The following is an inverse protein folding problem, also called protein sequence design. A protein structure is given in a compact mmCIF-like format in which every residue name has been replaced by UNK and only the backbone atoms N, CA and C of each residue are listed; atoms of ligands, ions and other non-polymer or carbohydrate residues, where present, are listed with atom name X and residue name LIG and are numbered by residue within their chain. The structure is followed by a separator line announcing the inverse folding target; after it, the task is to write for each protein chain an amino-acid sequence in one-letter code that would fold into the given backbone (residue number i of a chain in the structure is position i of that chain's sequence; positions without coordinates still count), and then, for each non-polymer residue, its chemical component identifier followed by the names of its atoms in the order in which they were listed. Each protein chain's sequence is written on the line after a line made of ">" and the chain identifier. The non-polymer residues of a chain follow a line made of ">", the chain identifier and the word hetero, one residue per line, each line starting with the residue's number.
data_IF_808472206290
#
_entry.id   IF_808472206290
#
_cell.length_a   1.000
_cell.length_b   1.000
_cell.length_c   1.000
_cell.angle_alpha   90.00
_cell.angle_beta   90.00
_cell.angle_gamma   90.00
#
_symmetry.space_group_name_H-M   'P 1'
#
loop_
_entity.id
_entity.type
_entity.pdbx_description
1 polymer ?
#
# COMPACT_ATOMS: atom_id res chain seq x y z
N UNK A 1 -7.14 48.56 31.89
CA UNK A 1 -8.37 48.13 32.35
C UNK A 1 -8.74 46.57 31.55
N UNK A 2 -8.33 45.78 32.16
CA UNK A 2 -9.92 44.45 32.94
C UNK A 2 -10.44 44.46 32.07
N UNK A 3 -10.83 42.81 31.68
CA UNK A 3 -11.21 41.95 32.81
C UNK A 3 -11.94 40.84 31.66
N UNK A 4 -11.00 39.65 32.07
CA UNK A 4 -12.04 38.21 32.70
C UNK A 4 -13.00 37.78 32.06
N UNK A 5 -13.20 36.65 31.53
CA UNK A 5 -14.34 35.86 31.16
C UNK A 5 -14.05 34.07 31.06
N UNK A 6 -13.15 33.42 31.95
CA UNK A 6 -13.46 32.68 31.73
C UNK A 6 -14.35 31.73 32.32
N UNK A 7 -14.99 30.38 30.94
CA UNK A 7 -16.42 29.22 31.16
C UNK A 7 -15.92 28.30 31.31
N UNK A 8 -15.75 28.01 32.81
CA UNK A 8 -15.90 26.44 33.25
C UNK A 8 -16.50 25.85 32.43
N UNK A 9 -16.65 24.34 31.46
CA UNK A 9 -17.48 23.55 31.29
C UNK A 9 -17.63 21.95 32.62
N UNK A 10 -18.77 21.77 32.88
CA UNK A 10 -19.13 20.87 34.00
C UNK A 10 -18.83 19.57 33.87
N UNK A 11 -18.52 18.87 34.61
CA UNK A 11 -18.05 17.21 34.49
C UNK A 11 -19.35 16.48 34.39
N UNK A 12 -19.15 15.55 33.80
CA UNK A 12 -20.40 14.31 33.92
C UNK A 12 -20.25 13.38 34.97
N UNK A 13 -21.56 12.73 35.65
CA UNK A 13 -21.40 12.08 36.48
C UNK A 13 -21.36 10.58 36.41
N UNK A 14 -20.47 10.71 37.94
CA UNK A 14 -19.88 9.21 37.69
C UNK A 14 -21.04 7.92 38.07
N UNK A 15 -20.73 6.77 37.21
CA UNK A 15 -21.59 5.74 37.56
C UNK A 15 -20.94 4.49 38.07
N UNK A 16 -21.81 4.51 38.90
CA UNK A 16 -21.46 3.15 40.40
C UNK A 16 -22.14 1.70 39.56
N UNK A 17 -20.64 0.95 39.79
CA UNK A 17 -20.76 -0.93 39.84
C UNK A 17 -21.64 -1.59 40.38
N UNK A 18 -22.20 -1.82 40.00
CA UNK A 18 -23.47 -3.57 40.93
C UNK A 18 -22.74 -4.34 39.63
N UNK A 19 -21.88 -5.57 40.31
CA UNK A 19 -21.95 -6.85 40.01
C UNK A 19 -23.19 -7.69 39.57
N UNK A 20 -22.68 -8.92 38.76
CA UNK A 20 -23.55 -9.83 38.71
C UNK A 20 -22.56 -10.79 37.10
N UNK A 21 -23.23 -12.66 37.54
CA UNK A 21 -21.60 -12.90 37.21
C UNK A 21 -22.65 -13.61 35.85
N UNK A 22 -21.12 -14.27 35.05
CA UNK A 22 -20.23 -15.19 34.04
C UNK A 22 -21.12 -15.21 33.08
N UNK A 23 -21.24 -14.99 31.85
CA UNK A 23 -21.06 -15.48 30.49
C UNK A 23 -19.79 -15.74 29.16
N UNK A 24 -19.63 -17.02 29.56
CA UNK A 24 -18.55 -16.95 28.46
C UNK A 24 -19.06 -17.33 27.14
N UNK A 25 -18.39 -16.42 26.49
CA UNK A 25 -18.61 -16.85 24.77
C UNK A 25 -17.60 -15.26 24.63
N UNK A 26 -17.33 -15.24 23.47
CA UNK A 26 -16.62 -15.24 22.25
C UNK A 26 -15.34 -15.16 21.92
N UNK A 27 -14.60 -15.32 23.55
CA UNK A 27 -13.00 -15.17 22.95
C UNK A 27 -12.11 -16.73 22.57
N UNK A 28 -13.28 -18.12 22.97
CA UNK A 28 -12.61 -18.75 22.21
C UNK A 28 -12.65 -19.27 20.95
N UNK A 29 -13.49 -18.42 19.77
CA UNK A 29 -13.16 -18.51 18.49
C UNK A 29 -12.08 -17.74 18.12
N UNK A 30 -11.83 -16.63 18.40
CA UNK A 30 -10.99 -15.67 17.92
C UNK A 30 -9.36 -16.27 18.57
N UNK A 31 -9.06 -16.98 19.23
CA UNK A 31 -7.99 -18.38 19.50
C UNK A 31 -8.04 -19.31 18.37
N UNK A 32 -9.29 -19.61 17.89
CA UNK A 32 -8.86 -20.86 16.96
C UNK A 32 -8.55 -19.78 15.41
N UNK A 33 -9.08 -18.93 15.29
CA UNK A 33 -8.80 -18.06 13.60
C UNK A 33 -7.62 -17.71 13.66
N UNK A 34 -7.03 -17.02 15.25
CA UNK A 34 -5.97 -16.54 15.21
C UNK A 34 -4.93 -18.47 14.94
N UNK A 35 -5.06 -19.17 15.45
CA UNK A 35 -4.12 -20.46 15.56
C UNK A 35 -4.16 -20.95 14.21
N UNK A 36 -5.11 -20.89 12.86
CA UNK A 36 -4.52 -21.20 12.18
C UNK A 36 -4.04 -20.48 11.07
N UNK A 37 -4.02 -19.16 11.66
CA UNK A 37 -2.86 -18.13 10.61
C UNK A 37 -1.92 -17.97 11.40
N UNK A 38 -1.81 -18.56 12.62
CA UNK A 38 -0.36 -18.84 13.24
C UNK A 38 0.07 -20.24 12.64
N UNK A 39 -0.73 -21.18 12.66
CA UNK A 39 -0.39 -22.40 12.21
C UNK A 39 0.40 -22.42 10.70
N UNK A 40 -0.02 -21.30 9.62
CA UNK A 40 0.46 -21.10 8.15
C UNK A 40 1.62 -19.80 8.32
N UNK A 41 2.34 -19.95 9.40
CA UNK A 41 3.11 -19.26 9.99
C UNK A 41 4.14 -19.97 11.08
N UNK A 42 3.89 -21.21 11.06
CA UNK A 42 4.61 -22.09 11.90
C UNK A 42 6.16 -22.70 11.03
N UNK A 43 7.12 -22.78 11.68
CA UNK A 43 8.59 -22.96 11.12
C UNK A 43 8.37 -23.80 10.03
N UNK A 44 9.15 -24.19 8.76
CA UNK A 44 9.21 -25.01 7.75
C UNK A 44 9.04 -26.99 7.90
N UNK A 45 8.36 -27.27 7.83
CA UNK A 45 8.36 -28.59 8.12
C UNK A 45 9.78 -29.19 7.15
N UNK A 46 10.38 -29.71 7.95
CA UNK A 46 12.24 -30.25 7.31
C UNK A 46 11.97 -31.29 6.74
N UNK A 47 10.85 -32.15 5.82
CA UNK A 47 10.34 -32.43 5.17
C UNK A 47 9.51 -31.75 3.98
N UNK A 48 9.69 -30.38 3.89
CA UNK A 48 9.22 -29.56 2.42
C UNK A 48 10.43 -29.86 1.47
N UNK A 49 9.79 -30.33 0.34
CA UNK A 49 10.26 -30.39 -1.08
C UNK A 49 11.19 -28.39 -1.05
N UNK A 50 12.40 -28.32 -0.68
CA UNK A 50 13.63 -26.78 -0.59
C UNK A 50 12.52 -26.30 -2.18
N UNK A 51 11.38 -25.78 -2.17
CA UNK A 51 11.34 -24.88 -3.78
C UNK A 51 11.71 -23.29 -3.92
N UNK A 52 12.83 -23.25 -4.43
CA UNK A 52 13.17 -21.94 -5.21
C UNK A 52 12.39 -20.82 -4.98
N UNK A 53 10.88 -21.00 -5.16
CA UNK A 53 9.64 -19.84 -5.00
C UNK A 53 9.67 -19.00 -4.01
N UNK A 54 9.66 -17.97 -3.95
CA UNK A 54 9.29 -16.70 -2.78
C UNK A 54 7.69 -16.77 -2.87
N UNK A 55 7.60 -16.74 -1.56
CA UNK A 55 5.91 -16.39 -1.40
C UNK A 55 5.86 -14.74 -1.65
N UNK A 56 4.84 -14.52 -1.78
CA UNK A 56 4.60 -12.67 -1.83
C UNK A 56 2.79 -13.19 -1.28
N UNK A 57 2.14 -11.75 -0.70
CA UNK A 57 1.05 -11.31 -0.22
C UNK A 57 1.43 -9.77 -1.10
N UNK A 58 -0.20 -9.41 -1.06
CA UNK A 58 -0.63 -8.01 -1.08
C UNK A 58 -1.56 -7.53 -0.13
N UNK A 59 -1.53 -6.05 0.14
CA UNK A 59 -2.33 -5.28 1.04
C UNK A 59 -2.61 -4.64 0.55
N UNK A 60 -3.64 -4.00 -0.09
CA UNK A 60 -4.72 -2.66 -0.55
C UNK A 60 -5.43 -1.91 -0.06
N UNK A 61 -5.30 -0.83 -0.10
CA UNK A 61 -6.04 0.05 1.07
C UNK A 61 -7.31 0.77 -0.01
N UNK A 62 -8.08 1.27 0.40
CA UNK A 62 -9.10 1.49 -0.43
C UNK A 62 -9.97 2.70 0.27
N UNK A 63 -10.51 3.92 -0.59
CA UNK A 63 -11.33 4.84 0.32
C UNK A 63 -12.92 4.60 -0.03
N UNK A 64 -13.61 4.69 0.78
CA UNK A 64 -15.00 4.93 0.86
C UNK A 64 -15.35 6.63 0.66
N UNK A 65 -16.53 6.35 -0.41
CA UNK A 65 -16.95 7.53 -0.77
C UNK A 65 -18.64 7.62 -1.15
N UNK A 66 -18.78 8.91 -0.75
CA UNK A 66 -20.36 8.72 -1.17
C UNK A 66 -20.58 8.46 -2.60
N UNK A 67 -21.97 7.70 -3.45
CA UNK A 67 -22.20 7.50 -4.16
C UNK A 67 -22.64 8.47 -5.38
N UNK A 68 -23.17 9.54 -4.76
CA UNK A 68 -23.26 10.50 -5.83
C UNK A 68 -22.65 11.78 -6.04
N UNK A 69 -21.84 11.99 -4.84
CA UNK A 69 -21.25 13.20 -4.89
C UNK A 69 -19.23 12.90 -5.43
N UNK A 70 -19.24 11.31 -4.48
CA UNK A 70 -17.70 11.10 -4.88
C UNK A 70 -17.36 11.72 -3.80
N UNK A 71 -17.19 12.29 -2.38
CA UNK A 71 -16.67 13.00 -0.94
C UNK A 71 -16.45 11.89 -0.52
N UNK A 72 -15.38 11.74 -0.12
CA UNK A 72 -15.32 10.85 1.01
C UNK A 72 -16.02 10.87 2.28
N UNK A 73 -16.82 9.50 3.00
CA UNK A 73 -17.31 9.57 4.21
C UNK A 73 -16.96 8.03 4.81
N UNK A 74 -17.49 8.96 6.60
CA UNK A 74 -16.86 8.18 7.56
C UNK A 74 -17.28 6.42 7.63
N UNK A 75 -17.60 5.84 6.78
CA UNK A 75 -18.41 4.75 6.50
C UNK A 75 -17.52 3.09 7.04
N UNK A 76 -15.96 3.43 7.51
CA UNK A 76 -15.86 2.10 7.22
C UNK A 76 -16.31 1.03 8.42
N UNK A 77 -16.89 1.75 9.67
CA UNK A 77 -17.81 0.54 10.58
C UNK A 77 -18.74 -0.11 9.73
N UNK A 78 -19.70 0.83 9.68
CA UNK A 78 -21.09 0.09 8.62
C UNK A 78 -20.83 -0.97 7.58
N UNK A 79 -19.08 -0.63 6.80
CA UNK A 79 -19.21 -1.56 6.00
C UNK A 79 -18.79 -3.06 6.84
N UNK A 80 -17.43 -2.70 7.50
CA UNK A 80 -17.44 -4.17 8.52
C UNK A 80 -18.33 -4.85 9.11
N UNK A 81 -19.62 -3.89 9.28
CA UNK A 81 -20.80 -5.12 9.79
C UNK A 81 -20.81 -5.88 8.74
N UNK A 82 -20.93 -5.43 7.55
CA UNK A 82 -21.31 -6.05 6.14
C UNK A 82 -20.72 -7.25 5.48
N UNK A 83 -19.37 -6.76 6.19
CA UNK A 83 -18.25 -8.09 5.35
C UNK A 83 -18.98 -9.59 5.54
N UNK A 84 -18.58 -10.30 4.83
CA UNK A 84 -18.95 -11.51 5.46
C UNK A 84 -18.07 -12.10 6.18
N UNK A 85 -18.61 -13.09 7.53
CA UNK A 85 -18.00 -13.27 8.40
C UNK A 85 -16.41 -14.16 8.15
N UNK A 86 -16.25 -15.05 7.22
CA UNK A 86 -15.20 -15.80 6.42
C UNK A 86 -14.07 -14.61 6.16
N UNK A 87 -14.37 -13.64 5.52
CA UNK A 87 -13.57 -12.50 5.25
C UNK A 87 -13.06 -11.68 6.13
N UNK A 88 -13.51 -11.29 7.29
CA UNK A 88 -13.40 -10.29 8.28
C UNK A 88 -11.75 -10.52 8.77
N UNK A 89 -11.29 -11.61 8.77
CA UNK A 89 -10.29 -11.93 9.16
C UNK A 89 -8.70 -11.12 8.49
N UNK A 90 -9.36 -10.80 6.84
CA UNK A 90 -8.51 -10.15 5.91
C UNK A 90 -8.95 -8.52 6.05
N UNK A 91 -9.76 -8.31 6.17
CA UNK A 91 -10.34 -6.66 6.07
C UNK A 91 -9.77 -6.06 7.76
N UNK A 92 -9.25 -4.65 7.51
CA UNK A 92 -8.47 -4.23 8.61
C UNK A 92 -9.18 -2.58 8.14
N UNK A 93 -9.44 -2.01 9.47
CA UNK A 93 -8.98 -0.62 9.60
C UNK A 93 -8.22 -0.13 9.53
N UNK A 94 -8.21 1.08 8.38
CA UNK A 94 -6.87 2.12 7.98
C UNK A 94 -6.94 3.02 9.05
N UNK A 95 -6.30 4.31 8.95
CA UNK A 95 -5.97 5.63 9.90
C UNK A 95 -7.54 6.33 9.59
N UNK A 96 -8.28 6.48 8.69
CA UNK A 96 -9.16 7.53 8.73
C UNK A 96 -10.84 6.37 8.47
N UNK A 97 -11.53 6.99 9.11
CA UNK A 97 -12.65 6.30 9.28
C UNK A 97 -13.35 5.83 7.52
N UNK A 98 -12.63 6.41 6.54
CA UNK A 98 -13.09 6.70 5.34
C UNK A 98 -11.98 5.32 4.39
N UNK A 99 -11.36 4.77 5.28
CA UNK A 99 -10.23 3.87 4.90
C UNK A 99 -10.26 2.15 5.39
N UNK A 100 -10.57 1.52 3.93
CA UNK A 100 -10.35 0.09 4.23
C UNK A 100 -9.38 -0.72 3.86
N UNK A 101 -8.76 -1.44 4.45
CA UNK A 101 -7.11 -2.12 4.14
C UNK A 101 -8.09 -3.73 4.09
N UNK A 102 -7.56 -4.57 2.80
CA UNK A 102 -7.55 -5.69 2.37
C UNK A 102 -6.04 -6.66 2.64
N UNK A 103 -5.84 -7.90 3.00
CA UNK A 103 -4.62 -8.74 3.30
C UNK A 103 -5.04 -9.78 2.20
N UNK A 104 -3.98 -10.15 1.38
CA UNK A 104 -4.03 -11.21 0.79
C UNK A 104 -3.18 -12.48 1.56
N UNK A 105 -4.16 -13.91 1.15
CA UNK A 105 -3.30 -14.70 2.20
C UNK A 105 -1.89 -15.05 1.65
N UNK A 106 -0.63 -15.43 1.68
CA UNK A 106 0.70 -15.27 1.19
C UNK A 106 0.38 -16.36 0.23
N UNK A 107 1.11 -16.64 -1.18
CA UNK A 107 0.72 -17.53 -2.03
C UNK A 107 2.48 -17.85 -2.64
N UNK A 108 2.16 -18.62 -3.35
CA UNK A 108 3.23 -19.10 -4.00
C UNK A 108 3.07 -18.76 -5.52
N UNK A 109 1.63 -18.94 -6.12
CA UNK A 109 1.13 -18.43 -6.98
C UNK A 109 0.63 -17.62 -7.52
N UNK A 110 0.53 -16.76 -8.73
CA UNK A 110 -0.14 -15.27 -9.02
C UNK A 110 -1.53 -15.96 -9.29
N UNK A 111 -1.81 -16.72 -9.57
CA UNK A 111 -3.46 -17.16 -9.85
C UNK A 111 -4.22 -17.22 -8.50
N UNK A 112 -3.46 -17.69 -7.62
CA UNK A 112 -3.74 -17.79 -5.55
C UNK A 112 -3.95 -16.39 -5.57
N UNK A 113 -3.24 -15.42 -5.60
CA UNK A 113 -3.44 -13.69 -5.12
C UNK A 113 -4.44 -13.30 -5.76
N UNK A 114 -4.07 -13.27 -7.40
CA UNK A 114 -5.46 -12.54 -8.04
C UNK A 114 -6.59 -13.30 -8.01
N UNK A 115 -7.18 -14.82 -7.57
CA UNK A 115 -8.51 -14.72 -6.78
C UNK A 115 -8.44 -14.42 -5.63
N UNK A 116 -7.49 -14.27 -4.54
CA UNK A 116 -8.14 -13.67 -3.21
C UNK A 116 -8.18 -12.55 -3.47
N UNK A 117 -7.41 -11.49 -4.13
CA UNK A 117 -7.89 -10.24 -4.54
C UNK A 117 -9.20 -9.71 -5.15
N UNK A 118 -9.46 -10.66 -6.02
CA UNK A 118 -11.00 -10.99 -7.10
C UNK A 118 -11.75 -10.69 -5.57
N UNK A 119 -12.06 -12.13 -5.05
CA UNK A 119 -12.87 -12.26 -3.91
C UNK A 119 -13.14 -11.33 -3.28
N UNK A 120 -11.80 -10.89 -2.53
CA UNK A 120 -12.12 -9.61 -1.20
C UNK A 120 -12.01 -8.28 -1.89
N UNK A 121 -12.03 -7.58 -3.15
CA UNK A 121 -12.62 -6.19 -3.72
C UNK A 121 -14.17 -6.74 -3.92
N UNK A 122 -14.83 -7.81 -4.35
CA UNK A 122 -15.73 -7.70 -4.82
C UNK A 122 -16.52 -8.06 -3.64
N UNK A 123 -16.36 -8.73 -2.64
CA UNK A 123 -17.23 -8.43 -0.66
C UNK A 123 -16.97 -7.42 -0.76
N UNK A 124 -15.41 -6.29 -0.63
CA UNK A 124 -15.86 -5.62 0.10
C UNK A 124 -16.66 -4.36 -0.89
N UNK A 125 -16.67 -4.16 -1.71
CA UNK A 125 -17.58 -3.77 -2.82
C UNK A 125 -19.08 -3.28 -2.52
N UNK A 126 -19.30 -4.79 -2.50
CA UNK A 126 -20.73 -4.92 -1.97
C UNK A 126 -20.98 -4.64 -1.02
N UNK A 127 -20.31 -4.50 0.23
CA UNK A 127 -20.22 -4.51 1.51
C UNK A 127 -20.67 -2.91 1.52
N UNK A 128 -19.68 -2.60 0.92
CA UNK A 128 -20.02 -0.69 0.63
C UNK A 128 -21.16 -0.21 -0.09
N UNK A 129 -21.87 -0.97 -1.00
CA UNK A 129 -22.75 -0.34 -1.53
C UNK A 129 -24.17 -0.90 -0.09
N UNK A 130 -24.04 -2.24 0.44
CA UNK A 130 -25.23 -2.01 1.80
C UNK A 130 -25.00 -1.28 2.91
N UNK A 131 -24.03 -0.64 2.62
CA UNK A 131 -23.54 0.19 3.77
C UNK A 131 -23.69 1.96 3.19
N UNK A 132 -24.38 1.91 2.25
CA UNK A 132 -24.93 2.97 0.73
C UNK A 132 -23.08 3.77 1.05
N UNK A 133 -22.23 3.59 0.80
CA UNK A 133 -21.37 4.01 0.21
C UNK A 133 -20.15 3.34 -1.05
N UNK A 134 -19.60 3.74 -1.90
CA UNK A 134 -18.82 3.20 -2.71
C UNK A 134 -17.51 3.12 -2.55
N UNK A 135 -16.82 1.77 -2.98
CA UNK A 135 -15.17 1.77 -3.17
C UNK A 135 -14.19 2.22 -4.09
N UNK A 136 -13.46 2.86 -3.32
CA UNK A 136 -11.89 3.45 -4.36
C UNK A 136 -10.89 2.36 -4.40
N UNK A 137 -10.46 1.85 -5.57
CA UNK A 137 -8.98 1.90 -5.63
C UNK A 137 -8.35 3.17 -6.18
N UNK A 138 -7.98 4.06 -5.27
CA UNK A 138 -7.66 5.33 -5.51
C UNK A 138 -6.74 5.77 -4.58
N UNK A 139 -5.35 6.40 -4.69
CA UNK A 139 -4.30 7.12 -4.22
C UNK A 139 -4.71 7.93 -3.55
N UNK A 140 -5.67 8.88 -3.91
CA UNK A 140 -5.92 10.21 -3.17
C UNK A 140 -7.86 10.32 -3.41
N UNK A 141 -8.21 11.27 -2.78
CA UNK A 141 -9.51 11.56 -2.85
C UNK A 141 -10.43 12.79 -3.88
N UNK A 142 -10.49 12.03 -5.26
CA UNK A 142 -10.44 12.91 -6.13
C UNK A 142 -11.47 14.52 -5.67
N UNK A 143 -12.03 14.48 -4.77
CA UNK A 143 -13.28 15.22 -4.94
C UNK A 143 -12.91 16.29 -3.60
N UNK A 144 -13.26 17.15 -3.54
CA UNK A 144 -13.54 18.05 -2.24
C UNK A 144 -13.78 17.93 -1.24
N UNK A 145 -13.92 17.81 0.17
CA UNK A 145 -15.11 17.72 0.92
C UNK A 145 -14.21 17.87 2.46
N UNK A 146 -14.98 17.46 3.50
CA UNK A 146 -14.73 17.36 4.78
C UNK A 146 -13.82 16.41 5.16
N UNK A 147 -12.67 16.36 5.67
CA UNK A 147 -11.63 15.38 6.22
C UNK A 147 -12.43 14.60 6.90
N UNK A 148 -12.89 12.83 6.92
CA UNK A 148 -12.94 12.23 7.75
C UNK A 148 -12.35 12.04 9.05
N UNK A 149 -13.15 11.62 10.33
CA UNK A 149 -12.14 11.42 11.25
C UNK A 149 -11.33 10.57 11.09
N UNK A 150 -10.48 10.86 11.70
CA UNK A 150 -9.47 9.72 12.33
C UNK A 150 -10.39 8.29 13.46
N UNK A 151 -10.20 7.11 12.75
CA UNK A 151 -10.41 6.02 13.60
C UNK A 151 -10.04 5.71 14.99
N UNK A 152 -11.26 5.85 15.70
CA UNK A 152 -10.82 5.89 17.43
C UNK A 152 -9.78 4.26 17.88
N UNK A 153 -8.43 4.79 18.18
CA UNK A 153 -7.55 4.00 18.51
C UNK A 153 -6.42 4.92 19.40
N UNK A 154 -6.04 4.48 20.50
CA UNK A 154 -5.24 5.24 21.09
C UNK A 154 -3.36 5.14 20.53
N UNK A 155 -3.73 4.38 19.93
CA UNK A 155 -2.20 4.78 18.64
C UNK A 155 -2.24 6.19 17.98
N UNK A 156 -3.59 6.09 17.04
CA UNK A 156 -4.04 6.95 16.32
C UNK A 156 -4.30 8.48 17.28
N UNK A 157 -4.82 8.64 18.61
CA UNK A 157 -4.73 9.86 19.22
C UNK A 157 -3.34 10.24 19.33
N UNK A 158 -2.77 9.43 20.05
CA UNK A 158 -0.51 10.06 19.48
C UNK A 158 -0.83 10.45 18.51
N UNK A 159 -0.99 9.73 17.58
CA UNK A 159 -0.90 10.62 16.06
C UNK A 159 -1.07 11.46 15.50
N UNK A 160 -2.20 12.01 16.38
CA UNK A 160 -2.92 13.30 15.82
C UNK A 160 -2.25 13.98 16.76
N UNK A 161 -2.29 13.69 18.36
CA UNK A 161 -1.52 14.85 19.30
C UNK A 161 -0.32 15.24 18.61
N UNK A 162 1.08 13.95 18.07
CA UNK A 162 1.87 14.58 17.71
C UNK A 162 2.19 15.53 16.58
N UNK A 163 1.58 15.21 15.32
CA UNK A 163 1.49 15.37 14.22
C UNK A 163 0.93 16.28 13.83
N UNK A 164 -0.47 16.61 14.09
CA UNK A 164 -1.49 17.77 14.12
C UNK A 164 -1.88 17.99 12.80
N UNK A 165 -1.30 19.31 12.02
CA UNK A 165 -2.24 19.48 10.64
C UNK A 165 -1.29 18.28 9.55
N UNK A 166 -0.12 17.52 10.37
CA UNK A 166 -0.08 16.58 9.21
C UNK A 166 -0.96 15.43 8.67
N UNK A 167 -1.77 15.23 9.66
CA UNK A 167 -2.86 14.17 9.69
C UNK A 167 -4.09 14.48 9.07
N UNK A 168 -4.67 15.53 9.01
CA UNK A 168 -5.51 15.60 8.50
C UNK A 168 -5.45 15.58 6.22
N UNK A 169 -5.77 15.05 5.83
CA UNK A 169 -6.00 14.56 4.44
C UNK A 169 -7.15 13.66 4.16
N UNK A 170 -6.97 13.50 2.27
CA UNK A 170 -8.76 12.96 1.97
C UNK A 170 -8.21 11.83 1.89
N UNK A 171 -7.17 11.16 2.75
CA UNK A 171 -6.61 9.69 2.94
C UNK A 171 -5.24 9.34 1.41
N UNK A 172 -4.39 8.91 2.19
CA UNK A 172 -3.40 8.26 1.29
C UNK A 172 -3.68 6.47 1.20
N UNK A 173 -4.23 5.90 -0.06
CA UNK A 173 -4.39 4.36 0.11
C UNK A 173 -3.51 4.19 -1.30
N UNK A 174 -2.46 3.18 -0.46
CA UNK A 174 -1.34 2.30 -1.13
C UNK A 174 -1.60 0.77 -1.27
N UNK A 175 -0.56 0.29 -1.89
CA UNK A 175 -0.45 -0.90 -2.29
C UNK A 175 1.05 -1.50 -1.73
N UNK A 176 0.47 -2.64 -0.94
CA UNK A 176 1.97 -3.01 -0.03
C UNK A 176 2.25 -4.24 -0.96
N UNK A 177 3.53 -4.73 -1.11
CA UNK A 177 3.56 -5.79 -1.26
C UNK A 177 5.21 -6.65 -0.69
N UNK A 178 4.17 -8.45 -0.06
CA UNK A 178 5.11 -8.58 1.15
C UNK A 178 5.62 -9.89 -0.19
N UNK A 179 7.36 -10.06 0.13
CA UNK A 179 7.93 -11.18 -0.66
C UNK A 179 8.93 -11.88 0.64
N UNK A 180 8.45 -13.27 0.62
CA UNK A 180 9.13 -14.02 2.07
C UNK A 180 10.80 -13.92 1.53
N UNK A 181 11.32 -13.85 2.88
CA UNK A 181 12.86 -13.91 2.49
C UNK A 181 13.28 -14.46 3.91
N UNK A 182 14.41 -15.12 3.33
CA UNK A 182 15.24 -16.47 5.06
C UNK A 182 15.89 -15.95 5.91
N UNK A 183 16.06 -14.48 6.07
CA UNK A 183 16.41 -14.10 7.31
C UNK A 183 16.95 -12.26 7.02
N UNK A 184 16.84 -11.68 8.49
CA UNK A 184 16.82 -10.14 8.55
C UNK A 184 17.94 -9.83 7.86
N UNK A 185 19.05 -10.65 7.94
CA UNK A 185 20.31 -9.95 7.67
C UNK A 185 20.60 -9.96 5.79
N UNK A 186 20.10 -10.99 5.53
CA UNK A 186 19.18 -11.37 3.69
C UNK A 186 18.85 -10.23 3.74
N UNK A 187 17.71 -9.86 4.06
CA UNK A 187 16.60 -9.03 3.89
C UNK A 187 17.02 -7.54 4.00
N UNK A 188 18.15 -6.98 4.49
CA UNK A 188 18.42 -5.65 5.02
C UNK A 188 19.38 -5.93 2.86
N UNK A 189 20.20 -6.74 2.94
CA UNK A 189 21.10 -6.68 1.59
C UNK A 189 19.90 -6.84 0.36
N UNK A 190 18.58 -7.72 0.14
CA UNK A 190 17.79 -7.30 -0.65
C UNK A 190 17.15 -5.76 -0.88
N UNK A 191 17.24 -5.23 0.24
CA UNK A 191 16.48 -3.41 0.69
C UNK A 191 17.84 -2.76 -0.13
N UNK A 192 19.02 -3.07 -0.17
CA UNK A 192 19.93 -2.23 -1.15
C UNK A 192 20.24 -2.50 -2.33
N UNK A 193 19.56 -3.95 -2.49
CA UNK A 193 19.58 -4.41 -3.97
C UNK A 193 18.41 -3.92 -4.87
N UNK A 194 17.37 -3.98 -4.31
CA UNK A 194 15.55 -3.22 -5.04
C UNK A 194 15.56 -1.96 -4.82
N UNK A 195 16.16 -0.97 -4.12
CA UNK A 195 15.82 0.38 -4.05
C UNK A 195 16.08 1.63 -5.28
N UNK A 196 17.39 0.61 -5.74
CA UNK A 196 17.20 1.71 -6.87
C UNK A 196 16.29 1.50 -8.07
N UNK A 197 15.21 0.47 -8.40
CA UNK A 197 14.83 -0.13 -9.14
C UNK A 197 12.73 0.46 -8.52
N UNK A 198 12.93 0.82 -7.43
CA UNK A 198 11.58 1.40 -6.97
C UNK A 198 11.06 2.73 -7.81
N UNK A 199 11.66 3.83 -8.35
CA UNK A 199 11.37 4.36 -9.19
C UNK A 199 10.11 3.84 -10.26
N UNK A 200 10.90 3.12 -10.98
CA UNK A 200 9.95 2.92 -11.94
C UNK A 200 9.10 1.78 -11.18
N UNK A 201 9.10 1.31 -10.66
CA UNK A 201 7.57 0.31 -9.79
C UNK A 201 6.80 1.70 -9.60
N UNK A 202 7.11 2.72 -8.77
CA UNK A 202 6.47 3.93 -8.41
C UNK A 202 5.91 4.26 -10.00
N UNK A 203 6.38 4.34 -11.31
CA UNK A 203 6.05 4.99 -11.90
C UNK A 203 4.84 3.91 -12.54
N UNK A 204 4.56 2.88 -12.29
CA UNK A 204 3.87 1.83 -12.82
C UNK A 204 2.79 1.50 -12.13
N UNK A 205 2.44 2.36 -10.54
CA UNK A 205 1.65 1.86 -10.37
C UNK A 205 0.73 3.88 -9.53
N UNK A 206 1.00 4.70 -10.54
CA UNK A 206 0.45 5.90 -10.16
C UNK A 206 -0.93 6.01 -10.57
N UNK A 207 -2.02 6.48 -9.25
CA UNK A 207 -3.02 6.13 -9.50
C UNK A 207 -3.98 7.19 -8.96
N UNK A 208 -3.14 8.79 -9.18
CA UNK A 208 -4.00 9.72 -8.10
C UNK A 208 -3.62 11.08 -8.76
N UNK A 209 -4.09 11.20 -9.99
CA UNK A 209 -4.23 12.40 -10.53
C UNK A 209 -4.73 13.85 -9.82
N UNK A 210 -6.07 13.61 -9.39
CA UNK A 210 -6.76 14.45 -9.18
C UNK A 210 -6.83 14.54 -7.57
N UNK A 211 -7.12 15.71 -7.00
CA UNK A 211 -6.99 16.39 -5.88
C UNK A 211 -7.83 17.13 -6.00
N UNK A 212 -8.49 17.38 -4.62
CA UNK A 212 -9.37 18.64 -4.00
C UNK A 212 -10.04 19.01 -5.29
N UNK A 213 -11.03 18.45 -6.31
CA UNK A 213 -11.55 18.35 -7.32
C UNK A 213 -10.58 19.70 -8.44
N UNK A 214 -8.95 18.94 -8.55
CA UNK A 214 -8.12 19.52 -9.40
C UNK A 214 -7.58 18.30 -10.21
N UNK A 215 -6.76 18.62 -11.23
CA UNK A 215 -6.33 17.58 -11.46
C UNK A 215 -4.25 18.60 -11.16
N UNK A 216 -3.69 17.36 -10.73
CA UNK A 216 -2.40 18.14 -10.06
C UNK A 216 -1.45 18.44 -10.88
N UNK A 217 -1.40 17.88 -11.69
CA UNK A 217 -0.12 17.61 -13.11
C UNK A 217 0.45 16.60 -12.55
N UNK A 218 -0.04 16.04 -11.54
CA UNK A 218 0.85 14.70 -11.15
C UNK A 218 0.38 13.44 -11.63
N UNK A 219 0.99 12.25 -11.83
CA UNK A 219 0.23 11.11 -12.08
C UNK A 219 0.23 10.18 -10.39
N UNK A 220 1.05 10.56 -9.60
CA UNK A 220 0.74 10.36 -8.06
C UNK A 220 0.61 11.25 -7.09
N UNK A 221 -0.35 12.28 -7.08
CA UNK A 221 -0.45 12.64 -5.88
C UNK A 221 -0.33 12.30 -4.35
N UNK A 222 -0.72 11.23 -4.14
CA UNK A 222 -0.24 10.57 -2.81
C UNK A 222 0.84 10.74 -2.31
N UNK A 223 1.82 10.47 -3.29
CA UNK A 223 3.52 10.14 -3.08
C UNK A 223 3.75 11.94 -2.29
N UNK A 224 3.27 12.85 -2.87
CA UNK A 224 3.28 14.11 -2.63
C UNK A 224 2.87 14.70 -1.43
N UNK A 225 1.76 13.84 -1.01
CA UNK A 225 1.15 14.51 0.51
C UNK A 225 1.48 13.22 1.16
N UNK A 226 2.03 12.41 0.68
CA UNK A 226 2.67 10.97 1.72
C UNK A 226 4.25 11.36 2.59
N UNK A 227 4.60 12.07 1.52
CA UNK A 227 6.23 12.36 1.67
C UNK A 227 6.21 13.56 2.73
N UNK A 228 5.08 14.57 3.26
CA UNK A 228 5.13 15.15 4.42
C UNK A 228 5.17 14.94 5.60
N UNK A 229 5.48 13.45 5.80
CA UNK A 229 5.22 12.85 6.80
C UNK A 229 7.51 12.59 7.25
N UNK A 230 7.55 12.92 8.57
CA UNK A 230 8.92 12.81 8.82
C UNK A 230 9.60 11.97 8.38
N UNK A 231 9.14 10.44 8.56
CA UNK A 231 9.55 9.26 8.62
C UNK A 231 9.41 8.92 6.89
N UNK A 232 8.82 9.34 5.84
CA UNK A 232 8.73 9.05 4.67
C UNK A 232 10.03 9.14 4.03
N UNK A 233 10.55 8.50 3.28
CA UNK A 233 11.91 8.20 2.33
C UNK A 233 12.07 7.37 1.44
N UNK A 234 12.99 7.43 0.60
CA UNK A 234 13.93 6.01 0.09
C UNK A 234 14.20 5.18 0.88
N UNK A 235 14.66 4.18 0.93
CA UNK A 235 15.69 3.52 1.77
C UNK A 235 16.33 3.55 1.62
N UNK A 236 17.23 3.94 2.76
CA UNK A 236 18.62 4.35 2.95
C UNK A 236 19.77 2.78 2.11
N UNK A 237 20.82 2.83 2.13
CA UNK A 237 21.81 2.44 2.31
C UNK A 237 22.28 2.14 3.43
N UNK A 238 21.96 0.41 3.93
CA UNK A 238 22.32 -0.65 5.08
C UNK A 238 22.97 -1.34 4.98
N UNK A 239 24.35 -1.06 6.00
CA UNK A 239 25.44 -1.66 6.13
C UNK A 239 24.63 -3.28 6.28
N UNK A 240 24.23 -3.73 7.54
CA UNK A 240 23.49 -5.06 8.03
C UNK A 240 22.56 -4.61 8.95
N UNK A 241 21.72 -5.66 9.36
CA UNK A 241 20.58 -5.46 9.91
C UNK A 241 20.71 -5.26 11.58
N UNK A 242 21.98 -4.97 12.31
CA UNK A 242 21.96 -4.38 13.19
C UNK A 242 22.18 -2.61 12.81
N UNK A 243 22.85 -2.04 11.83
CA UNK A 243 22.41 -1.03 11.67
C UNK A 243 20.78 -0.19 11.17
N UNK A 244 20.51 -1.06 10.28
CA UNK A 244 18.86 -1.19 10.22
C UNK A 244 18.00 -0.97 11.56
N UNK A 245 18.75 -1.41 12.49
CA UNK A 245 18.03 -1.85 13.73
C UNK A 245 18.14 -0.35 14.52
N UNK A 246 19.57 0.24 14.61
CA UNK A 246 19.55 1.17 15.33
C UNK A 246 19.49 2.29 14.71
N UNK A 247 18.96 2.47 13.33
CA UNK A 247 18.60 3.91 12.61
C UNK A 247 16.82 3.99 13.23
N UNK A 248 16.74 2.89 13.20
CA UNK A 248 15.22 2.64 13.76
C UNK A 248 15.12 3.53 15.28
N UNK A 249 15.72 2.85 15.97
CA UNK A 249 15.68 3.06 17.67
C UNK A 249 16.07 4.40 17.34
N UNK A 250 17.47 5.04 16.88
CA UNK A 250 17.34 6.36 16.67
C UNK A 250 15.95 7.27 16.26
N UNK A 251 15.62 6.81 15.39
CA UNK A 251 14.10 7.70 15.09
C UNK A 251 12.99 7.91 16.10
N UNK A 252 12.93 6.70 16.40
CA UNK A 252 11.92 6.43 17.66
C UNK A 252 12.47 7.49 19.03
N UNK A 253 13.70 7.02 19.33
CA UNK A 253 14.71 8.13 20.39
C UNK A 253 14.27 9.41 20.31
N UNK A 254 14.47 9.85 18.80
CA UNK A 254 14.79 11.44 18.42
C UNK A 254 13.08 11.86 18.47
N UNK A 255 11.92 10.86 18.67
CA UNK A 255 10.59 11.07 18.73
C UNK A 255 10.49 11.82 17.05
N UNK A 256 10.90 11.40 15.96
CA UNK A 256 10.50 11.36 14.42
C UNK A 256 9.53 10.55 14.41
N UNK A 257 9.37 9.18 15.25
CA UNK A 257 8.07 8.13 14.56
C UNK A 257 7.83 7.81 16.24
N UNK A 258 6.75 7.60 16.76
CA UNK A 258 6.56 7.08 17.60
C UNK A 258 6.45 5.50 18.13
N UNK A 259 6.78 4.81 16.85
CA UNK A 259 6.85 3.00 16.93
C UNK A 259 7.45 2.78 15.63
N UNK A 260 8.08 1.66 15.34
CA UNK A 260 8.31 1.05 14.80
C UNK A 260 7.24 0.56 13.45
N UNK A 261 6.09 1.10 13.45
CA UNK A 261 4.97 1.18 12.56
C UNK A 261 4.55 2.20 11.62
N UNK A 262 5.53 2.86 12.45
CA UNK A 262 5.22 4.48 11.53
C UNK A 262 6.96 4.77 10.69
N UNK A 263 7.66 3.34 10.47
CA UNK A 263 9.05 3.59 8.97
C UNK A 263 8.65 3.76 7.69
N UNK A 264 8.05 4.85 7.51
CA UNK A 264 7.74 5.34 6.14
C UNK A 264 8.25 4.74 5.39
N UNK A 265 9.35 4.08 4.85
CA UNK A 265 10.78 3.75 3.67
C UNK A 265 9.93 3.66 2.98
N UNK A 266 9.91 3.45 1.79
CA UNK A 266 9.42 3.01 0.22
C UNK A 266 9.51 1.64 0.52
N UNK A 267 10.89 0.99 1.44
CA UNK A 267 10.56 -0.21 1.33
C UNK A 267 11.24 -0.76 2.64
N UNK A 268 11.02 -1.50 3.46
CA UNK A 268 11.34 -2.08 4.87
C UNK A 268 11.36 -3.45 5.21
N UNK A 269 11.54 -3.89 5.80
CA UNK A 269 11.83 -5.02 6.44
C UNK A 269 10.16 -5.14 7.30
N UNK A 270 9.21 -6.23 7.04
CA UNK A 270 8.01 -6.11 7.52
C UNK A 270 8.50 -6.41 9.66
N UNK A 271 7.48 -5.77 10.23
CA UNK A 271 7.66 -5.92 11.88
C UNK A 271 7.11 -7.19 12.36
N UNK A 272 6.02 -7.55 10.89
CA UNK A 272 5.30 -8.55 11.36
C UNK A 272 5.28 -9.98 10.93
N UNK A 273 6.04 -10.01 9.83
CA UNK A 273 5.93 -10.91 8.92
C UNK A 273 7.16 -11.19 8.54
N UNK A 274 8.06 -12.43 8.38
CA UNK A 274 9.65 -12.87 7.39
C UNK A 274 10.04 -12.42 6.41
N UNK A 275 9.06 -11.32 5.73
CA UNK A 275 8.93 -10.33 4.57
C UNK A 275 9.90 -8.86 4.14
N UNK A 276 10.09 -8.75 3.25
CA UNK A 276 10.62 -7.48 2.54
C UNK A 276 9.11 -6.88 2.32
N UNK A 277 9.08 -5.65 2.37
CA UNK A 277 7.46 -5.13 2.12
C UNK A 277 8.30 -3.74 1.50
N UNK A 278 7.47 -3.93 0.25
CA UNK A 278 7.78 -2.66 -0.43
C UNK A 278 5.68 -1.53 -0.51
N UNK A 279 6.21 -0.32 -0.56
CA UNK A 279 5.29 0.26 0.09
C UNK A 279 4.87 1.43 -1.25
N UNK A 280 5.68 2.07 -1.76
CA UNK A 280 5.76 3.11 -2.33
C UNK A 280 4.29 3.01 -3.48
N UNK A 281 3.84 2.11 -4.08
CA UNK A 281 2.86 2.34 -4.85
C UNK A 281 1.21 3.10 -4.26
N UNK A 282 0.70 4.03 -5.12
CA UNK A 282 -0.66 4.24 -4.80
C UNK A 282 -1.25 2.20 -5.00
N UNK A 283 -2.78 2.53 -4.79
CA UNK A 283 -3.32 1.24 -4.80
C UNK A 283 -3.31 1.20 -6.48
N UNK A 284 -3.61 -0.01 -6.77
CA UNK A 284 -3.71 -0.17 -8.22
C UNK A 284 -5.09 -0.28 -8.84
N UNK A 285 -5.66 0.41 -9.69
CA UNK A 285 -7.06 0.38 -10.03
C UNK A 285 -7.76 -0.85 -10.59
N UNK A 286 -7.08 -2.58 -11.06
CA UNK A 286 -7.63 -3.05 -11.54
C UNK A 286 -6.78 -4.22 -10.30
N UNK A 287 -7.31 -5.35 -10.44
CA UNK A 287 -6.54 -6.87 -9.49
C UNK A 287 -5.58 -6.99 -10.79
N UNK A 288 -5.37 -7.10 -11.65
CA UNK A 288 -4.50 -7.36 -13.26
C UNK A 288 -3.16 -6.35 -12.57
N UNK A 289 -3.53 -5.08 -12.41
CA UNK A 289 -2.63 -4.05 -12.84
C UNK A 289 -1.66 -4.70 -10.83
N UNK A 290 -2.53 -4.73 -10.22
CA UNK A 290 -1.95 -4.87 -8.42
C UNK A 290 -1.13 -6.56 -8.70
N UNK A 291 -1.61 -7.58 -9.46
CA UNK A 291 -1.05 -8.66 -9.68
C UNK A 291 0.74 -8.22 -10.99
N UNK A 292 0.45 -7.70 -11.62
CA UNK A 292 1.89 -7.24 -12.58
C UNK A 292 2.49 -6.98 -11.51
N UNK A 293 2.32 -5.57 -10.18
CA UNK A 293 3.16 -5.28 -9.87
C UNK A 293 3.85 -6.58 -8.64
N UNK A 294 2.85 -6.89 -8.25
CA UNK A 294 3.39 -8.07 -7.55
C UNK A 294 4.27 -9.58 -7.92
N UNK A 295 4.11 -10.10 -9.32
CA UNK A 295 5.16 -10.28 -10.09
C UNK A 295 6.53 -9.58 -10.01
N UNK A 296 6.50 -8.68 -10.11
CA UNK A 296 7.60 -7.60 -10.50
C UNK A 296 8.76 -8.04 -9.40
N UNK A 297 7.42 -6.97 -8.43
CA UNK A 297 8.04 -7.50 -6.74
C UNK A 297 8.99 -8.45 -6.67
N UNK A 298 8.37 -9.82 -6.64
CA UNK A 298 8.66 -10.98 -6.16
C UNK A 298 10.11 -11.41 -7.32
N UNK A 299 10.33 -11.01 -8.57
CA UNK A 299 10.91 -11.22 -9.70
C UNK A 299 12.40 -10.57 -8.69
N UNK A 300 11.97 -9.15 -8.48
CA UNK A 300 12.90 -8.42 -8.43
C UNK A 300 13.50 -8.85 -7.02
N UNK A 301 13.23 -9.18 -6.12
CA UNK A 301 13.43 -9.64 -4.89
C UNK A 301 14.35 -11.07 -5.14
N UNK A 302 13.82 -12.25 -5.80
CA UNK A 302 14.67 -13.47 -6.37
C UNK A 302 16.29 -13.34 -7.12
N UNK A 303 15.49 -11.81 -8.27
CA UNK A 303 17.37 -11.77 -8.52
C UNK A 303 18.00 -10.64 -7.26
N UNK A 304 17.65 -9.90 -6.85
CA UNK A 304 18.48 -9.70 -5.56
C UNK A 304 18.98 -10.66 -4.86
N UNK A 305 18.52 -11.85 -4.45
CA UNK A 305 18.70 -13.36 -3.44
C UNK A 305 20.01 -13.63 -4.67
N UNK A 306 19.38 -13.73 -5.96
CA UNK A 306 20.28 -14.60 -7.05
C UNK A 306 22.05 -13.51 -7.08
N UNK A 307 21.60 -12.52 -6.64
CA UNK A 307 23.33 -11.48 -6.84
C UNK A 307 23.90 -11.47 -5.83
N UNK A 308 23.40 -11.84 -4.45
CA UNK A 308 23.81 -12.10 -3.16
C UNK A 308 24.35 -13.34 -3.33
N UNK A 309 23.81 -13.86 -3.69
CA UNK A 309 24.47 -15.42 -3.39
C UNK A 309 25.75 -15.69 -4.37
N UNK A 310 25.51 -14.62 -5.40
CA UNK A 310 26.90 -14.83 -6.25
C UNK A 310 28.09 -13.63 -6.17
N UNK A 311 27.48 -12.99 -4.96
CA UNK A 311 28.40 -11.80 -4.20
C UNK A 311 28.67 -10.64 -5.38
N UNK A 312 27.54 -10.47 -6.06
CA UNK A 312 26.96 -9.04 -7.08
C UNK A 312 26.90 -8.19 -5.98
N UNK A 313 27.59 -6.52 -6.61
CA UNK A 313 27.25 -6.06 -5.07
C UNK A 313 25.82 -5.09 -5.47
N UNK A 314 25.19 -4.82 -4.71
CA UNK A 314 23.55 -4.22 -5.01
C UNK A 314 24.57 -2.30 -6.23
N UNK A 315 23.75 -1.56 -7.03
CA UNK A 315 23.53 -0.59 -7.74
C UNK A 315 24.04 -0.05 -7.13
N UNK A 316 25.40 1.03 -6.89
CA UNK A 316 25.39 2.09 -6.52
C UNK A 316 24.70 3.49 -7.19
N UNK A 317 23.75 3.91 -6.27
CA UNK A 317 22.58 4.98 -6.22
C UNK A 317 22.55 6.12 -4.83
N UNK A 318 23.19 6.89 -5.42
CA UNK A 318 22.98 8.21 -4.31
C UNK A 318 21.62 8.46 -3.98
N UNK A 319 21.51 8.71 -2.80
CA UNK A 319 20.28 9.14 -2.11
C UNK A 319 19.31 10.10 -2.58
N UNK A 320 20.16 11.42 -2.85
CA UNK A 320 19.54 12.47 -3.44
C UNK A 320 19.07 12.16 -4.95
N UNK A 321 19.82 11.58 -5.58
CA UNK A 321 19.03 11.07 -7.25
C UNK A 321 18.39 10.46 -6.71
N UNK A 322 17.82 9.21 -5.51
CA UNK A 322 16.57 8.46 -5.07
C UNK A 322 15.52 9.00 -5.03
N UNK A 323 15.67 10.25 -4.72
CA UNK A 323 14.83 11.09 -3.87
C UNK A 323 14.11 11.69 -5.55
N UNK A 324 15.27 12.27 -6.20
CA UNK A 324 14.65 13.14 -7.29
C UNK A 324 14.03 12.25 -8.55
N UNK A 325 14.46 10.75 -8.71
CA UNK A 325 13.99 10.03 -9.05
C UNK A 325 12.25 9.48 -8.66
N UNK A 326 12.36 9.18 -7.39
CA UNK A 326 10.88 9.16 -6.99
C UNK A 326 9.84 10.14 -7.00
N UNK A 327 9.98 11.33 -6.88
CA UNK A 327 9.34 12.83 -7.61
C UNK A 327 9.37 12.56 -9.02
N UNK A 328 10.12 12.41 -10.00
CA UNK A 328 9.75 11.85 -10.79
C UNK A 328 9.06 11.32 -12.07
N UNK A 329 9.14 9.88 -10.89
CA UNK A 329 8.06 8.83 -10.92
C UNK A 329 6.33 9.31 -10.64
N UNK A 330 6.85 10.20 -9.54
CA UNK A 330 5.34 10.93 -8.98
C UNK A 330 4.92 11.86 -10.07
N UNK A 331 5.29 11.96 -10.56
CA UNK A 331 5.41 13.66 -11.53
C UNK A 331 4.62 13.22 -12.96
N UNK A 332 5.52 11.92 -13.55
CA UNK A 332 5.11 12.00 -14.94
C UNK A 332 4.87 10.58 -14.92
N UNK A 333 5.02 9.79 -14.20
CA UNK A 333 4.48 8.39 -14.50
C UNK A 333 5.22 7.59 -15.46
N UNK A 334 4.24 6.60 -15.77
CA UNK A 334 4.64 5.87 -17.28
C UNK A 334 4.57 6.55 -18.49
N UNK A 335 3.68 7.96 -18.77
CA UNK A 335 3.48 8.57 -19.68
C UNK A 335 4.44 9.75 -20.04
N UNK A 336 6.09 9.74 -18.90
CA UNK A 336 6.46 10.43 -19.33
C UNK A 336 8.10 9.93 -19.35
N UNK A 337 8.66 10.72 -18.52
CA UNK A 337 10.41 10.16 -18.43
C UNK A 337 11.16 9.74 -17.09
N UNK A 338 11.36 8.64 -16.82
CA UNK A 338 12.40 8.36 -15.49
C UNK A 338 13.74 8.37 -15.45
N UNK A 339 14.16 8.76 -14.18
CA UNK A 339 15.56 8.30 -14.22
C UNK A 339 16.01 6.68 -14.50
N UNK A 340 17.14 6.44 -14.75
CA UNK A 340 17.90 5.54 -15.40
C UNK A 340 18.90 5.44 -14.11
N UNK A 341 18.73 4.26 -13.16
CA UNK A 341 19.46 4.14 -11.97
C UNK A 341 20.98 3.72 -12.40
N UNK A 342 21.81 3.42 -13.42
CA UNK A 342 22.49 3.35 -13.55
C UNK A 342 23.44 4.61 -14.23
N UNK A 343 22.65 5.26 -15.23
CA UNK A 343 23.27 6.42 -15.68
C UNK A 343 23.17 7.72 -14.85
N UNK A 344 22.01 7.72 -14.16
CA UNK A 344 21.07 9.13 -13.79
C UNK A 344 20.70 10.24 -14.79
N UNK A 345 20.61 9.50 -15.78
CA UNK A 345 19.90 10.44 -16.92
C UNK A 345 18.20 9.85 -17.35
N UNK A 346 17.77 10.82 -17.49
CA UNK A 346 16.36 11.06 -18.01
C UNK A 346 16.48 9.58 -19.45
N UNK A 347 15.37 8.58 -19.21
CA UNK A 347 14.97 7.99 -20.58
C UNK A 347 13.47 7.95 -20.56
N UNK A 348 12.37 7.43 -21.67
CA UNK A 348 11.38 7.17 -21.34
C UNK A 348 11.03 5.83 -20.83
N UNK A 349 9.82 5.98 -19.63
CA UNK A 349 9.50 5.55 -18.43
C UNK A 349 9.55 3.71 -19.09
N UNK A 350 9.19 3.86 -20.14
CA UNK A 350 9.02 2.50 -20.89
C UNK A 350 10.12 1.53 -21.02
N UNK A 351 11.17 2.28 -21.38
CA UNK A 351 12.48 2.01 -21.96
C UNK A 351 13.51 1.21 -20.27
N UNK A 352 12.91 1.86 -19.40
CA UNK A 352 13.48 1.56 -18.12
C UNK A 352 12.64 0.17 -17.78
N UNK A 353 11.62 -0.14 -17.92
CA UNK A 353 10.66 -1.00 -17.49
C UNK A 353 11.19 -1.75 -18.24
N UNK A 354 11.11 -1.97 -19.79
CA UNK A 354 11.47 -3.48 -20.24
C UNK A 354 13.21 -4.17 -20.03
N UNK A 355 13.82 -2.84 -19.52
CA UNK A 355 15.04 -2.78 -19.26
C UNK A 355 15.31 -3.74 -17.75
N UNK A 356 13.93 -3.27 -16.77
CA UNK A 356 13.94 -4.07 -15.82
C UNK A 356 13.02 -5.23 -15.60
N UNK A 357 12.31 -5.34 -16.73
CA UNK A 357 11.69 -7.03 -17.02
C UNK A 357 12.82 -7.91 -17.80
N UNK A 358 13.75 -7.41 -18.97
CA UNK A 358 14.72 -8.03 -19.18
C UNK A 358 16.05 -8.67 -17.87
N UNK A 359 15.89 -7.91 -16.98
CA UNK A 359 16.91 -8.26 -15.90
C UNK A 359 16.21 -8.95 -15.07
N UNK A 360 14.82 -9.23 -15.03
CA UNK A 360 13.80 -10.16 -14.03
C UNK A 360 13.97 -11.59 -14.60
N UNK A 361 13.99 -11.83 -16.08
CA UNK A 361 13.49 -12.69 -17.15
C UNK A 361 13.97 -14.08 -16.31
N UNK A 362 15.27 -14.01 -15.83
CA UNK A 362 15.36 -16.11 -15.30
C UNK A 362 14.39 -16.08 -14.02
N UNK A 363 14.33 -14.85 -13.31
CA UNK A 363 13.06 -15.36 -11.64
C UNK A 363 11.80 -15.28 -12.58
N UNK A 364 11.44 -14.59 -13.34
CA UNK A 364 10.09 -14.51 -13.98
C UNK A 364 9.72 -16.29 -14.76
N UNK A 365 11.05 -16.70 -15.38
CA UNK A 365 10.99 -17.99 -15.94
C UNK A 365 10.99 -18.91 -14.28
N UNK A 366 12.11 -18.99 -13.48
CA UNK A 366 11.79 -19.33 -12.85
C UNK A 366 10.37 -19.65 -11.82
N UNK A 367 10.04 -18.74 -11.59
CA UNK A 367 8.70 -19.07 -10.72
C UNK A 367 7.20 -18.84 -11.74
N UNK A 368 7.28 -19.50 -13.21
CA UNK A 368 6.42 -19.28 -14.49
C UNK A 368 5.57 -18.39 -14.63
N UNK A 369 5.91 -16.44 -14.24
CA UNK A 369 5.05 -15.56 -13.97
C UNK A 369 5.68 -14.85 -15.78
N UNK A 370 6.30 -15.27 -16.55
CA UNK A 370 6.82 -14.56 -17.83
C UNK A 370 5.54 -14.41 -18.67
N UNK A 371 4.87 -15.38 -18.92
CA UNK A 371 4.10 -15.05 -19.74
C UNK A 371 3.02 -14.28 -19.47
N UNK A 372 2.50 -14.48 -18.07
CA UNK A 372 1.67 -13.47 -17.41
C UNK A 372 1.76 -11.69 -17.05
N UNK A 373 3.05 -11.71 -17.23
CA UNK A 373 4.16 -10.74 -16.76
C UNK A 373 4.18 -9.41 -18.30
N UNK A 374 4.32 -10.61 -19.29
CA UNK A 374 4.18 -10.03 -20.65
C UNK A 374 2.65 -9.56 -20.91
N UNK A 375 1.74 -10.84 -20.87
CA UNK A 375 0.28 -10.33 -20.76
C UNK A 375 0.15 -8.69 -20.41
N UNK A 376 0.23 -9.07 -19.30
CA UNK A 376 0.00 -7.92 -18.09
C UNK A 376 0.66 -6.53 -18.61
N UNK A 377 1.96 -5.95 -18.64
CA UNK A 377 2.47 -5.56 -19.54
C UNK A 377 1.93 -4.92 -20.73
N UNK A 378 1.16 -5.66 -22.05
CA UNK A 378 0.74 -5.28 -22.82
C UNK A 378 -0.84 -4.52 -22.57
N UNK A 379 -1.57 -4.92 -21.60
CA UNK A 379 -2.60 -4.21 -20.96
C UNK A 379 -1.50 -3.17 -20.46
N UNK A 380 -1.06 -2.72 -19.63
CA UNK A 380 -0.77 -1.58 -19.05
C UNK A 380 -0.57 -0.88 -20.48
N UNK A 381 0.35 -1.20 -21.12
CA UNK A 381 0.74 0.23 -22.18
C UNK A 381 -0.56 0.27 -23.31
N UNK A 382 -1.62 -1.25 -23.51
CA UNK A 382 -2.86 -0.10 -23.97
C UNK A 382 -4.07 0.57 -23.31
N UNK A 383 -3.59 0.49 -22.26
CA UNK A 383 -4.84 0.84 -21.22
C UNK A 383 -4.00 2.35 -20.18
N UNK A 384 -2.66 2.26 -20.56
CA UNK A 384 -2.32 2.98 -19.43
C UNK A 384 -2.28 2.73 -18.09
N UNK A 385 -1.75 3.34 -17.23
CA UNK A 385 -1.59 3.46 -15.48
C UNK A 385 -3.36 4.01 -15.09
N UNK A 386 -3.41 4.09 -13.46
CA UNK A 386 -4.46 4.34 -13.12
C UNK A 386 -4.69 5.62 -13.55
N UNK A 387 -3.50 7.17 -13.08
CA UNK A 387 -3.64 8.12 -13.89
C UNK A 387 -3.92 8.17 -15.03
N UNK A 388 -3.50 7.75 -15.92
CA UNK A 388 -3.80 8.43 -17.16
C UNK A 388 -4.92 7.60 -17.62
N UNK A 389 -5.77 6.27 -16.85
CA UNK A 389 -7.36 6.11 -17.16
C UNK A 389 -8.28 7.11 -16.48
N UNK A 390 -7.82 8.19 -15.28
CA UNK A 390 -8.62 8.92 -14.75
C UNK A 390 -9.12 9.78 -15.86
N UNK A 391 -7.47 10.72 -16.15
CA UNK A 391 -7.64 11.67 -16.87
C UNK A 391 -8.12 11.81 -18.32
N UNK A 392 -7.83 10.50 -18.58
CA UNK A 392 -8.71 9.90 -19.64
C UNK A 392 -10.13 10.01 -19.68
N UNK A 393 -10.82 9.50 -18.80
CA UNK A 393 -12.35 9.84 -18.22
C UNK A 393 -12.81 11.08 -18.44
N UNK A 394 -11.75 11.73 -17.88
CA UNK A 394 -12.14 13.20 -17.45
C UNK A 394 -12.26 14.10 -18.32
N UNK A 395 -11.20 14.33 -19.30
CA UNK A 395 -10.49 14.57 -20.76
C UNK A 395 -11.90 14.57 -21.29
N UNK A 396 -12.74 13.49 -21.56
CA UNK A 396 -14.16 13.22 -22.36
C UNK A 396 -15.23 13.95 -21.97
N UNK A 397 -15.67 13.89 -20.57
CA UNK A 397 -16.12 14.27 -19.59
C UNK A 397 -16.66 15.55 -19.08
N UNK A 398 -15.40 16.00 -18.75
CA UNK A 398 -15.17 16.96 -17.71
C UNK A 398 -15.84 16.72 -16.66
N UNK A 399 -15.98 15.81 -16.76
CA UNK A 399 -16.50 15.80 -14.67
C UNK A 399 -15.90 14.36 -13.43
N UNK A 400 -15.73 14.95 -12.73
CA UNK A 400 -14.90 14.40 -11.24
C UNK A 400 -15.89 12.79 -11.34
N UNK A 401 -17.53 13.18 -11.16
CA UNK A 401 -18.05 11.75 -10.64
C UNK A 401 -18.07 10.80 -11.96
N UNK A 402 -17.98 11.30 -13.11
CA UNK A 402 -17.27 10.33 -14.18
C UNK A 402 -16.13 9.36 -14.03
N UNK A 403 -15.21 9.81 -13.43
CA UNK A 403 -13.86 9.66 -13.31
C UNK A 403 -14.23 8.34 -11.70
N UNK A 404 -14.93 9.18 -10.71
CA UNK A 404 -15.29 8.13 -9.37
C UNK A 404 -15.79 6.56 -9.75
N UNK A 405 -16.57 7.04 -11.03
CA UNK A 405 -17.63 5.96 -11.20
C UNK A 405 -16.95 4.68 -12.19
N UNK A 406 -15.90 5.44 -13.13
CA UNK A 406 -15.18 4.32 -13.72
C UNK A 406 -14.06 3.84 -12.31
N UNK A 407 -13.59 4.30 -11.90
CA UNK A 407 -12.49 3.68 -10.86
C UNK A 407 -13.15 3.09 -9.93
N UNK A 408 -14.62 2.99 -9.63
CA UNK A 408 -15.55 2.52 -8.72
C UNK A 408 -15.63 0.42 -9.73
N UNK A 409 -16.14 1.12 -10.52
CA UNK A 409 -15.92 -0.45 -11.72
C UNK A 409 -14.32 -0.80 -11.38
N UNK A 410 -13.70 -0.32 -12.40
CA UNK A 410 -12.19 -1.47 -12.18
C UNK A 410 -11.99 -2.16 -10.43
N UNK A 411 -12.31 -1.00 -9.51
CA UNK A 411 -12.36 -1.49 -8.29
C UNK A 411 -12.96 -2.97 -8.46
N UNK A 412 -14.31 -2.74 -8.96
CA UNK A 412 -15.02 -4.35 -8.48
C UNK A 412 -14.77 -4.99 -9.99
N UNK A 413 -13.64 -4.96 -10.96
CA UNK A 413 -13.16 -5.66 -11.51
C UNK A 413 -14.11 -5.55 -13.20
N UNK A 414 -15.17 -4.95 -13.39
CA UNK A 414 -15.74 -4.56 -14.83
C UNK A 414 -14.69 -4.23 -15.06
N UNK A 415 -14.54 -3.66 -16.46
CA UNK A 415 -13.86 -3.59 -17.42
C UNK A 415 -14.57 -2.63 -18.46
N UNK A 416 -14.25 -1.66 -19.03
CA UNK A 416 -15.00 -1.12 -20.07
C UNK A 416 -15.62 -2.15 -21.46
N UNK A 417 -16.23 -2.16 -21.80
CA UNK A 417 -16.12 -2.78 -23.15
C UNK A 417 -15.77 -1.60 -24.34
#
# INVERSE_FOLDING_TARGET
>A
MSMRGARRFPRPPQRVHAGGPGADGPHRQKRTVMAMVRQAAAAPNPAAVETDLLTVGVEEEFLLVDPESGVAVPAVEAVLDEVPAELRGQVEREFQTSQIEIGSPPGLELSSIRHSLHLLRAALADAAERAGARLLAIGTGPVDGPVPPVVDKPRFDRMVERYRLLVPGPGNNGMHVHVGIPDPDTGVQVLNHVRPWLPILHAVTTNSPFSRSEDTGYASWRSIEWERWPSVAPTPYLVNHDHYRRLIQQLIDSGVMLDEGMLYWYARLSAKYPTVELRIGDVCPTVDDAVLVAALVRALVATALDDIAAGRPPLPTDHHLLVGAHWRAAHDGMEGAAVDPHSGELRPAWDLLHQLVGRLGSALDRHGDHTEVTRLLEQLRQHGTGAARQRSVYARTGRLEDVVSEVARQTRGELSQ
#
